data_IF_374505379113
#
_entry.id   IF_374505379113
#
_cell.length_a   1.000
_cell.length_b   1.000
_cell.length_c   1.000
_cell.angle_alpha   90.00
_cell.angle_beta   90.00
_cell.angle_gamma   90.00
#
_symmetry.space_group_name_H-M   'P 1'
#
loop_
_entity.id
_entity.type
_entity.pdbx_description
1 polymer ?
#
# COMPACT_ATOMS: atom_id res chain seq x y z
N UNK A 1 103.56 24.63 -20.84
CA UNK A 1 102.44 25.17 -21.71
C UNK A 1 101.10 24.24 -21.21
N UNK A 2 100.81 23.58 -19.97
CA UNK A 2 100.13 22.53 -19.70
C UNK A 2 98.47 22.84 -19.47
N UNK A 3 97.45 22.62 -20.57
CA UNK A 3 96.29 22.97 -20.10
C UNK A 3 95.72 21.51 -19.30
N UNK A 4 94.93 22.30 -18.13
CA UNK A 4 94.02 21.25 -17.54
C UNK A 4 92.66 21.37 -17.63
N UNK A 5 91.99 20.14 -17.88
CA UNK A 5 90.88 20.04 -18.31
C UNK A 5 89.84 19.99 -17.07
N UNK A 6 89.00 20.74 -16.23
CA UNK A 6 87.88 20.59 -15.76
C UNK A 6 86.80 19.29 -16.17
N UNK A 7 86.49 18.54 -15.29
CA UNK A 7 85.09 17.89 -16.27
C UNK A 7 84.20 18.37 -14.69
N UNK A 8 83.32 18.77 -15.19
CA UNK A 8 81.91 19.19 -14.60
C UNK A 8 81.31 17.47 -14.18
N UNK A 9 81.13 17.13 -13.35
CA UNK A 9 80.06 16.23 -12.94
C UNK A 9 78.83 16.74 -12.71
N UNK A 10 77.70 16.31 -13.53
CA UNK A 10 76.19 17.02 -13.21
C UNK A 10 75.61 15.91 -12.40
N UNK A 11 75.23 15.76 -11.73
CA UNK A 11 74.27 15.35 -10.45
C UNK A 11 72.91 15.43 -10.88
N UNK A 12 72.13 14.38 -11.49
CA UNK A 12 70.75 14.94 -11.99
C UNK A 12 69.98 13.93 -10.69
N UNK A 13 69.37 15.08 -9.73
CA UNK A 13 68.42 14.49 -9.29
C UNK A 13 66.89 14.27 -9.90
N UNK A 14 66.36 13.12 -9.72
CA UNK A 14 65.22 12.42 -10.23
C UNK A 14 64.04 12.79 -9.72
N UNK A 15 63.82 13.99 -9.33
CA UNK A 15 62.26 14.13 -8.63
C UNK A 15 61.39 13.13 -8.76
N UNK A 16 60.56 11.67 -8.08
CA UNK A 16 59.88 10.46 -8.08
C UNK A 16 58.75 11.62 -7.94
N UNK A 17 57.48 12.26 -8.45
CA UNK A 17 56.68 12.66 -8.37
C UNK A 17 55.85 11.44 -8.28
N UNK A 18 55.58 10.88 -6.81
CA UNK A 18 54.58 9.71 -6.67
C UNK A 18 53.38 10.52 -6.57
N UNK A 19 52.16 10.96 -7.68
CA UNK A 19 50.87 11.09 -7.96
C UNK A 19 49.99 10.12 -7.40
N UNK A 20 50.03 10.27 -5.93
CA UNK A 20 48.61 9.35 -5.30
C UNK A 20 47.11 9.86 -6.22
N UNK A 21 47.00 9.30 -7.12
CA UNK A 21 45.34 9.06 -7.95
C UNK A 21 44.62 8.85 -6.04
N UNK A 22 44.41 9.78 -5.46
CA UNK A 22 42.92 9.46 -4.73
C UNK A 22 42.01 9.09 -6.03
N UNK A 23 41.57 8.25 -5.53
CA UNK A 23 40.18 7.51 -6.30
C UNK A 23 39.41 8.20 -5.95
N UNK A 24 38.42 9.32 -6.38
CA UNK A 24 37.53 9.76 -6.03
C UNK A 24 36.50 8.57 -5.66
N UNK A 25 36.00 8.88 -4.72
CA UNK A 25 35.01 7.08 -3.86
C UNK A 25 33.88 7.77 -4.84
N UNK A 26 33.51 6.99 -5.73
CA UNK A 26 32.41 7.52 -6.60
C UNK A 26 31.12 6.92 -6.00
N UNK A 27 30.24 8.36 -5.93
CA UNK A 27 29.17 8.89 -4.95
C UNK A 27 28.45 7.52 -5.20
N UNK A 28 27.77 7.14 -3.88
CA UNK A 28 27.21 5.89 -4.05
C UNK A 28 25.70 6.21 -5.18
N UNK A 29 25.44 5.49 -5.82
CA UNK A 29 24.52 5.64 -7.06
C UNK A 29 22.74 5.57 -5.75
N UNK A 30 21.94 6.53 -5.80
CA UNK A 30 20.47 6.95 -4.83
C UNK A 30 19.58 6.91 -5.88
N UNK A 31 18.60 5.73 -5.23
CA UNK A 31 17.23 6.09 -5.91
C UNK A 31 15.98 7.14 -4.33
N UNK A 32 15.69 7.53 -5.08
CA UNK A 32 14.84 8.92 -4.68
C UNK A 32 13.43 8.32 -4.70
N UNK A 33 12.68 8.20 -3.79
CA UNK A 33 11.55 7.77 -3.14
C UNK A 33 10.78 8.71 -2.43
N UNK A 34 9.49 9.76 -2.95
CA UNK A 34 8.66 9.82 -2.23
C UNK A 34 7.76 9.97 -1.24
N UNK A 35 8.00 10.08 -0.29
CA UNK A 35 6.54 10.29 0.73
C UNK A 35 5.41 10.58 0.95
N UNK A 36 4.78 11.12 0.78
CA UNK A 36 3.05 11.22 1.12
C UNK A 36 2.76 11.07 1.94
N UNK A 37 2.73 11.52 3.37
CA UNK A 37 2.06 11.10 4.28
C UNK A 37 0.73 12.28 5.50
N UNK A 38 0.34 11.35 5.85
CA UNK A 38 -0.13 12.07 6.75
C UNK A 38 -0.38 11.69 8.50
N UNK A 39 0.70 12.54 8.86
CA UNK A 39 0.94 12.62 10.05
C UNK A 39 0.26 13.15 11.32
N UNK A 40 -0.16 14.46 10.85
CA UNK A 40 -1.27 15.00 11.81
C UNK A 40 -2.34 15.23 11.43
N UNK A 41 -3.66 15.68 11.83
CA UNK A 41 -5.20 15.86 11.86
C UNK A 41 -5.70 14.74 12.03
N UNK A 42 -7.04 14.33 11.95
CA UNK A 42 -8.22 13.35 11.85
C UNK A 42 -7.94 12.10 11.71
N UNK A 43 -6.79 11.71 10.96
CA UNK A 43 -6.40 10.62 9.60
C UNK A 43 -5.03 10.14 10.57
N UNK A 44 -4.47 10.71 11.56
CA UNK A 44 -3.18 10.67 11.95
C UNK A 44 -2.56 9.75 12.99
N UNK A 45 -3.57 8.61 13.36
CA UNK A 45 -3.74 7.34 14.33
C UNK A 45 -3.34 6.43 13.43
N UNK A 46 -3.89 6.47 11.72
CA UNK A 46 -3.85 5.35 10.88
C UNK A 46 -2.16 5.57 9.90
N UNK A 47 -1.87 7.17 9.64
CA UNK A 47 -1.16 7.53 9.31
C UNK A 47 0.03 7.68 9.78
N UNK A 48 0.27 7.48 10.79
CA UNK A 48 1.57 7.57 11.96
C UNK A 48 2.26 6.14 11.65
N UNK A 49 1.45 4.92 11.91
CA UNK A 49 1.93 3.74 11.92
C UNK A 49 2.47 2.76 10.32
N UNK A 50 1.36 3.58 9.48
CA UNK A 50 1.73 3.31 8.01
C UNK A 50 3.22 4.09 7.26
N UNK A 51 3.35 4.96 7.73
CA UNK A 51 4.90 5.58 6.82
C UNK A 51 5.67 5.01 8.10
N UNK A 52 6.02 4.99 9.54
CA UNK A 52 6.67 4.25 9.98
C UNK A 52 6.87 3.22 9.51
N UNK A 53 6.16 2.01 8.91
CA UNK A 53 6.88 0.91 8.49
C UNK A 53 7.37 1.00 6.50
N UNK A 54 6.91 2.02 6.09
CA UNK A 54 7.80 2.81 5.09
C UNK A 54 9.00 3.09 5.36
N UNK A 55 9.23 3.91 6.33
CA UNK A 55 10.56 4.28 6.63
C UNK A 55 11.36 3.50 7.25
N UNK A 56 10.70 2.82 8.33
CA UNK A 56 11.86 1.37 8.81
C UNK A 56 12.12 0.66 7.41
N UNK A 57 11.26 0.14 6.84
CA UNK A 57 11.88 -1.29 5.73
C UNK A 57 12.60 -0.45 5.13
N UNK A 58 12.56 0.60 4.19
CA UNK A 58 13.75 1.67 3.36
C UNK A 58 14.85 1.65 4.48
N UNK A 59 14.98 2.13 5.32
CA UNK A 59 15.85 1.62 6.21
C UNK A 59 16.89 0.81 6.92
N UNK A 60 16.10 -0.37 6.80
CA UNK A 60 16.26 -1.99 6.69
C UNK A 60 17.02 -1.55 6.04
N UNK A 61 16.58 -2.31 4.06
CA UNK A 61 17.10 -2.31 3.29
C UNK A 61 18.83 -1.43 3.17
N UNK A 62 18.80 -0.88 3.71
CA UNK A 62 19.88 0.18 3.72
C UNK A 62 20.78 0.46 4.64
N UNK A 63 20.60 -0.06 5.55
CA UNK A 63 21.91 -0.70 7.08
C UNK A 63 22.04 -2.24 6.71
N UNK A 64 21.13 -3.07 6.16
CA UNK A 64 21.49 -4.60 6.15
C UNK A 64 22.17 -4.68 5.13
N UNK A 65 21.51 -4.18 3.60
CA UNK A 65 21.93 -4.75 2.40
C UNK A 65 22.42 -4.14 2.11
N UNK A 66 22.81 -2.77 2.25
CA UNK A 66 23.75 -1.37 1.53
C UNK A 66 22.82 -0.75 0.33
N UNK A 67 21.61 -0.69 0.34
CA UNK A 67 20.96 -0.79 -0.30
C UNK A 67 20.00 -1.42 -1.42
N UNK A 68 19.37 -1.13 -2.52
CA UNK A 68 19.05 -2.23 -3.15
C UNK A 68 20.03 -2.36 -4.73
N UNK A 69 20.70 -3.71 -4.23
CA UNK A 69 22.00 -3.70 -5.25
C UNK A 69 23.02 -3.01 -4.76
N UNK A 70 23.25 -2.30 -4.15
CA UNK A 70 24.37 -1.14 -3.91
C UNK A 70 23.85 -0.04 -4.16
N UNK A 71 22.72 0.42 -4.71
CA UNK A 71 21.62 1.58 -4.78
C UNK A 71 21.39 2.11 -3.63
N UNK A 72 21.57 3.32 -3.02
CA UNK A 72 20.88 3.61 -1.55
C UNK A 72 19.78 4.12 -1.75
N UNK A 73 19.07 3.84 -1.31
CA UNK A 73 17.45 4.45 -1.03
C UNK A 73 16.96 5.57 -0.06
N UNK A 74 16.90 6.36 -0.86
CA UNK A 74 16.83 7.98 0.08
C UNK A 74 15.28 8.50 -0.12
N UNK A 75 14.61 8.40 0.82
CA UNK A 75 13.50 9.46 0.76
C UNK A 75 13.10 10.99 1.26
N UNK A 76 11.79 11.48 1.23
CA UNK A 76 11.80 12.44 1.58
C UNK A 76 10.11 12.28 1.93
N UNK A 77 9.73 12.71 3.49
CA UNK A 77 8.22 12.91 4.04
C UNK A 77 7.78 14.04 3.75
N UNK A 78 6.25 14.45 2.87
CA UNK A 78 5.68 15.35 2.42
C UNK A 78 4.28 15.76 3.44
N UNK A 79 3.67 16.76 4.27
CA UNK A 79 2.72 16.06 4.82
C UNK A 79 1.67 16.40 4.36
N UNK A 80 0.58 15.51 3.66
CA UNK A 80 -0.56 15.63 3.33
C UNK A 80 -1.97 16.52 3.79
N UNK A 81 -1.77 15.86 5.06
CA UNK A 81 -3.25 15.83 6.25
C UNK A 81 -4.31 14.76 5.70
N UNK A 82 -4.08 13.90 4.74
CA UNK A 82 -4.94 13.56 3.80
C UNK A 82 -6.08 13.87 3.04
N UNK A 83 -5.57 15.66 2.85
CA UNK A 83 -6.24 16.25 1.73
C UNK A 83 -5.59 16.34 0.52
N UNK A 84 -6.53 16.35 -0.52
CA UNK A 84 -6.51 15.76 -2.36
C UNK A 84 -5.78 17.13 -2.63
N UNK A 85 -5.69 18.36 -2.29
CA UNK A 85 -4.94 19.36 -2.97
C UNK A 85 -3.54 20.00 -2.53
N UNK A 86 -3.61 19.41 -0.81
CA UNK A 86 -2.00 19.30 -0.08
C UNK A 86 -1.24 18.41 -1.21
N UNK A 87 -1.89 16.72 -1.56
CA UNK A 87 -1.25 15.62 -1.87
C UNK A 87 -0.67 15.76 -3.18
N UNK A 88 -1.31 16.29 -3.98
CA UNK A 88 -0.75 17.30 -5.48
C UNK A 88 -0.04 18.14 -5.33
N UNK A 89 -0.12 19.04 -4.21
CA UNK A 89 1.30 19.99 -4.11
C UNK A 89 2.52 19.29 -3.25
N UNK A 90 2.58 18.53 -2.58
CA UNK A 90 3.25 17.38 -2.51
C UNK A 90 4.12 16.32 -3.61
N UNK A 91 2.83 16.17 -4.44
CA UNK A 91 3.62 15.07 -5.69
C UNK A 91 4.06 16.35 -6.69
N UNK A 92 3.89 17.72 -6.74
CA UNK A 92 4.55 18.47 -7.76
C UNK A 92 5.90 18.73 -6.81
N UNK A 93 5.90 18.86 -5.99
CA UNK A 93 7.26 19.36 -4.63
C UNK A 93 8.14 18.44 -4.99
N UNK A 94 7.95 17.05 -4.96
CA UNK A 94 9.13 16.18 -4.82
C UNK A 94 9.21 15.19 -6.31
N UNK A 95 8.37 15.23 -7.33
CA UNK A 95 8.54 14.32 -8.42
C UNK A 95 9.49 14.71 -9.46
N UNK A 96 10.46 15.77 -9.15
CA UNK A 96 11.62 15.69 -9.54
C UNK A 96 12.79 15.46 -9.12
N UNK A 97 12.72 15.56 -7.65
CA UNK A 97 13.90 15.21 -7.09
C UNK A 97 14.91 13.79 -6.76
N UNK A 98 15.78 14.29 -6.64
CA UNK A 98 16.76 12.49 -6.74
C UNK A 98 17.39 12.88 -8.03
N UNK A 99 18.80 11.86 -8.13
CA UNK A 99 19.71 12.09 -9.52
C UNK A 99 18.74 11.98 -10.90
N UNK A 100 17.71 11.11 -10.64
CA UNK A 100 16.52 9.93 -12.00
C UNK A 100 15.23 10.70 -11.87
N UNK A 101 14.86 11.90 -10.61
CA UNK A 101 13.41 12.25 -10.60
C UNK A 101 12.81 10.55 -9.61
N UNK A 102 11.16 11.04 -9.20
CA UNK A 102 10.99 10.39 -8.09
C UNK A 102 10.37 8.70 -9.38
N UNK A 103 11.02 7.37 -8.74
CA UNK A 103 11.25 6.24 -8.89
C UNK A 103 9.85 5.93 -9.47
N UNK A 104 8.88 5.83 -7.76
CA UNK A 104 7.65 5.81 -7.59
C UNK A 104 6.82 6.50 -6.85
N UNK A 105 5.56 6.40 -7.09
CA UNK A 105 4.47 7.21 -6.16
C UNK A 105 3.66 6.68 -5.32
N UNK A 106 3.28 6.58 -4.01
CA UNK A 106 2.31 5.97 -3.45
C UNK A 106 2.13 7.29 -2.86
N UNK A 107 0.37 7.61 -3.31
CA UNK A 107 -0.38 8.68 -3.00
C UNK A 107 -0.98 8.01 -1.07
N UNK A 108 -0.94 6.77 -0.81
CA UNK A 108 -2.03 6.98 0.66
C UNK A 108 -3.51 7.35 0.28
N UNK A 109 -3.89 7.71 -0.02
CA UNK A 109 -5.09 8.04 -0.75
C UNK A 109 -5.76 8.03 -2.00
N UNK A 110 -7.08 7.51 -2.20
CA UNK A 110 -7.98 6.86 -3.42
C UNK A 110 -8.14 8.64 -3.69
N UNK A 111 -8.27 9.72 -3.23
CA UNK A 111 -8.36 11.02 -4.00
C UNK A 111 -7.34 11.29 -4.31
N UNK A 112 -6.23 11.24 -3.60
CA UNK A 112 -4.77 11.81 -4.46
C UNK A 112 -4.76 11.10 -5.75
N UNK A 113 -5.09 9.96 -5.60
CA UNK A 113 -4.64 8.61 -6.58
C UNK A 113 -5.26 9.57 -8.07
N UNK A 114 -6.19 9.41 -7.84
CA UNK A 114 -7.34 9.85 -9.16
C UNK A 114 -6.85 11.31 -9.63
N UNK A 115 -6.29 11.87 -8.86
CA UNK A 115 -5.72 13.51 -9.49
C UNK A 115 -4.01 13.01 -10.24
N UNK A 116 -3.56 12.01 -9.50
CA UNK A 116 -2.08 12.18 -10.19
C UNK A 116 -2.28 11.17 -11.38
N UNK A 117 -3.23 10.25 -12.03
CA UNK A 117 -3.61 9.36 -13.09
C UNK A 117 -3.09 9.74 -13.95
N UNK A 118 -3.37 11.01 -14.47
CA UNK A 118 -3.57 11.87 -15.68
C UNK A 118 -2.14 12.32 -15.50
N UNK A 119 -1.63 13.01 -14.62
CA UNK A 119 0.27 12.79 -14.59
C UNK A 119 1.22 12.03 -14.57
N UNK A 120 0.76 10.91 -14.21
CA UNK A 120 1.87 9.68 -14.46
C UNK A 120 2.42 9.71 -15.61
N UNK A 121 2.03 9.71 -16.91
CA UNK A 121 2.63 9.38 -18.09
C UNK A 121 3.24 10.81 -18.40
N UNK A 122 2.97 11.61 -17.73
CA UNK A 122 3.45 12.85 -18.53
C UNK A 122 4.79 13.05 -17.77
N UNK A 123 5.13 13.27 -16.23
CA UNK A 123 5.66 12.77 -15.56
C UNK A 123 6.98 11.75 -15.57
N UNK A 124 6.44 10.61 -16.35
CA UNK A 124 7.41 9.40 -15.72
C UNK A 124 7.04 8.92 -14.92
N UNK A 125 6.48 8.73 -14.03
CA UNK A 125 6.40 8.37 -12.36
C UNK A 125 5.05 7.81 -12.34
N UNK A 126 5.40 6.46 -11.82
CA UNK A 126 4.55 5.46 -11.71
C UNK A 126 3.55 5.30 -10.70
N UNK A 127 2.62 5.10 -10.35
CA UNK A 127 2.06 4.89 -9.12
C UNK A 127 1.47 3.50 -8.72
N UNK A 128 2.07 3.39 -7.11
CA UNK A 128 1.84 1.89 -6.92
C UNK A 128 0.67 2.28 -5.37
N UNK A 129 -0.77 2.29 -6.10
CA UNK A 129 -1.73 2.68 -5.14
C UNK A 129 -2.34 1.13 -4.68
N UNK A 130 -1.26 0.19 -3.63
CA UNK A 130 -1.83 -0.79 -3.21
C UNK A 130 -2.75 -0.29 -2.10
N UNK A 131 -4.03 -1.04 -1.84
CA UNK A 131 -4.98 -1.03 -0.87
C UNK A 131 -5.59 0.12 -0.95
N UNK A 132 -5.42 1.08 -2.34
CA UNK A 132 -6.23 2.28 -2.94
C UNK A 132 -6.85 2.11 -4.04
N UNK A 133 -7.87 3.16 -4.77
CA UNK A 133 -8.45 3.25 -5.53
C UNK A 133 -7.32 4.00 -6.40
N UNK A 134 -7.78 4.08 -8.29
CA UNK A 134 -9.23 3.82 -8.99
C UNK A 134 -8.71 2.34 -8.73
N UNK A 135 -10.10 1.16 -8.90
CA UNK A 135 -9.57 -0.05 -8.53
C UNK A 135 -9.56 -0.63 -10.57
N UNK A 136 -10.38 0.60 -11.09
CA UNK A 136 -10.46 0.16 -12.80
C UNK A 136 -8.94 0.17 -13.46
N UNK A 137 -8.44 0.85 -12.64
CA UNK A 137 -6.66 1.08 -12.86
C UNK A 137 -5.89 0.04 -12.86
N UNK A 138 -6.17 -1.10 -12.68
CA UNK A 138 -6.28 -2.65 -12.79
C UNK A 138 -6.12 -2.91 -14.44
N UNK A 139 -6.87 -2.48 -14.83
CA UNK A 139 -6.60 -2.78 -16.49
C UNK A 139 -5.50 -2.05 -17.11
N UNK A 140 -4.19 -2.72 -17.30
CA UNK A 140 -3.16 -2.01 -17.68
C UNK A 140 -2.74 -1.43 -18.90
N UNK A 141 -4.06 -2.14 -19.55
CA UNK A 141 -3.84 -1.54 -21.16
C UNK A 141 -4.19 -0.21 -21.18
N UNK A 142 -5.07 0.18 -20.04
CA UNK A 142 -5.76 1.92 -20.15
C UNK A 142 -4.89 2.32 -18.85
N UNK A 143 -4.46 2.09 -17.73
CA UNK A 143 -3.69 2.42 -16.83
C UNK A 143 -2.32 1.83 -17.08
N UNK A 144 -1.43 1.86 -18.04
CA UNK A 144 0.03 1.59 -18.13
C UNK A 144 0.71 2.12 -16.45
N UNK A 145 0.33 3.21 -16.05
CA UNK A 145 1.32 3.68 -15.36
C UNK A 145 0.50 3.83 -13.80
N UNK A 146 -0.72 2.40 -13.88
CA UNK A 146 -0.82 2.78 -12.08
C UNK A 146 -1.34 1.34 -11.71
N UNK A 147 -0.86 0.96 -10.60
CA UNK A 147 -0.44 -0.42 -10.44
C UNK A 147 -1.21 -0.55 -8.61
N UNK A 148 -2.10 -1.63 -9.16
CA UNK A 148 -3.15 -1.39 -7.56
C UNK A 148 -2.93 -2.77 -6.40
N UNK A 149 -1.75 -3.76 -7.24
CA UNK A 149 -2.28 -5.02 -6.50
C UNK A 149 -1.52 -5.33 -4.77
N UNK A 150 -1.63 -6.30 -4.21
CA UNK A 150 -1.88 -7.33 -4.59
C UNK A 150 -3.51 -7.59 -4.82
N UNK A 151 -4.35 -6.85 -4.54
CA UNK A 151 -5.96 -6.96 -4.53
C UNK A 151 -6.52 -5.16 -4.50
N UNK A 152 -7.54 -5.31 -5.33
CA UNK A 152 -8.56 -3.86 -5.26
C UNK A 152 -9.50 -3.86 -4.51
N UNK A 153 -10.87 -3.05 -4.14
CA UNK A 153 -11.37 -2.86 -3.32
C UNK A 153 -13.31 -3.48 -3.97
N UNK A 154 -12.54 -3.97 -5.43
CA UNK A 154 -14.19 -4.46 -6.01
C UNK A 154 -13.53 -6.06 -5.35
N UNK A 155 -12.19 -6.60 -5.71
CA UNK A 155 -12.37 -7.59 -5.56
C UNK A 155 -12.10 -8.00 -3.99
N UNK A 156 -12.06 -7.21 -2.85
CA UNK A 156 -12.52 -7.34 -1.71
C UNK A 156 -14.09 -7.25 -1.48
N UNK A 157 -14.38 -6.44 -1.92
CA UNK A 157 -15.68 -6.36 -1.57
C UNK A 157 -16.60 -7.93 -2.40
N UNK A 158 -16.17 -8.29 -3.12
CA UNK A 158 -16.77 -9.50 -3.75
C UNK A 158 -16.36 -10.81 -2.70
N UNK A 159 -15.11 -10.49 -2.27
CA UNK A 159 -14.61 -12.00 -1.21
C UNK A 159 -15.17 -11.42 -0.06
N UNK A 160 -15.68 -10.13 0.74
CA UNK A 160 -16.60 -9.55 1.46
C UNK A 160 -17.81 -10.75 1.48
N UNK A 161 -18.31 -10.41 0.55
CA UNK A 161 -20.23 -11.10 0.36
C UNK A 161 -19.60 -12.85 0.18
N UNK A 162 -18.63 -13.50 -0.42
CA UNK A 162 -18.54 -14.46 -0.27
C UNK A 162 -17.98 -15.23 1.51
N UNK A 163 -17.71 -14.91 2.29
CA UNK A 163 -17.67 -14.45 3.78
C UNK A 163 -18.91 -14.58 4.49
N UNK A 164 -19.64 -13.84 4.12
CA UNK A 164 -21.24 -13.58 4.55
C UNK A 164 -21.85 -14.67 4.23
N UNK A 165 -21.90 -14.83 2.74
CA UNK A 165 -22.28 -16.20 2.50
C UNK A 165 -21.83 -17.49 2.98
N UNK A 166 -21.18 -18.04 2.74
CA UNK A 166 -20.06 -18.57 3.81
C UNK A 166 -20.90 -18.54 5.64
N UNK A 167 -21.12 -17.49 6.18
CA UNK A 167 -21.14 -17.78 7.43
C UNK A 167 -22.51 -18.14 7.29
N UNK A 168 -23.48 -17.52 6.30
CA UNK A 168 -25.04 -17.78 6.15
C UNK A 168 -25.43 -18.90 6.06
N UNK A 169 -24.42 -19.88 5.52
CA UNK A 169 -24.50 -21.26 5.12
C UNK A 169 -24.59 -21.62 3.15
N UNK A 170 -24.44 -20.35 2.84
CA UNK A 170 -24.43 -20.33 1.03
C UNK A 170 -24.53 -19.29 0.91
N UNK A 171 -24.32 -18.56 -0.66
CA UNK A 171 -24.44 -17.95 -1.29
C UNK A 171 -25.96 -17.42 -1.70
N UNK A 172 -26.66 -18.67 -1.98
CA UNK A 172 -28.30 -18.41 -2.16
C UNK A 172 -29.19 -18.20 -0.85
N UNK A 173 -28.55 -18.25 0.64
CA UNK A 173 -29.16 -17.87 2.05
C UNK A 173 -29.27 -16.44 1.84
N UNK A 174 -28.58 -15.97 1.26
CA UNK A 174 -28.64 -13.87 0.98
C UNK A 174 -29.84 -13.76 0.84
N UNK A 175 -30.76 -14.34 -0.34
CA UNK A 175 -31.43 -13.82 -0.67
C UNK A 175 -32.88 -13.77 0.58
N UNK A 176 -32.96 -12.26 0.61
CA UNK A 176 -33.79 -11.63 1.03
C UNK A 176 -33.63 -10.91 2.59
N UNK A 177 -32.08 -11.71 2.64
CA UNK A 177 -31.11 -10.85 3.94
C UNK A 177 -30.81 -9.23 3.63
N UNK A 178 -30.36 -8.84 4.46
CA UNK A 178 -29.91 -7.29 4.25
C UNK A 178 -28.72 -6.99 5.06
N UNK A 179 -27.81 -6.39 3.76
CA UNK A 179 -26.52 -6.02 3.95
C UNK A 179 -26.30 -4.15 3.97
N UNK A 180 -25.81 -3.84 5.08
CA UNK A 180 -25.72 -2.31 4.90
C UNK A 180 -24.28 -1.90 4.59
N UNK A 181 -24.00 -0.99 3.78
CA UNK A 181 -22.54 -0.30 3.37
C UNK A 181 -21.85 0.76 4.08
N UNK A 182 -21.40 1.18 5.24
CA UNK A 182 -21.48 2.20 6.04
C UNK A 182 -20.27 2.70 5.30
N UNK A 183 -19.98 3.91 4.86
CA UNK A 183 -18.42 3.90 4.10
C UNK A 183 -18.43 5.62 4.40
N UNK A 184 -16.87 6.19 3.93
CA UNK A 184 -16.73 7.32 4.09
C UNK A 184 -17.07 7.91 2.80
N UNK A 185 -17.77 9.49 2.85
CA UNK A 185 -18.30 10.23 1.84
C UNK A 185 -17.11 10.67 1.08
N UNK A 186 -16.63 9.69 0.17
CA UNK A 186 -15.15 10.04 -0.82
C UNK A 186 -15.01 9.24 -1.86
N UNK A 187 -13.96 9.52 -2.42
CA UNK A 187 -13.60 8.49 -3.61
C UNK A 187 -13.45 7.59 -3.08
N UNK A 188 -12.72 7.39 -1.88
CA UNK A 188 -12.19 6.00 -1.43
C UNK A 188 -13.71 4.97 -0.64
N UNK A 189 -14.41 5.67 0.30
CA UNK A 189 -15.73 4.79 0.70
C UNK A 189 -16.26 4.57 -0.53
N UNK A 190 -16.65 5.01 -1.33
CA UNK A 190 -17.75 4.84 -2.78
C UNK A 190 -17.47 3.61 -3.58
N UNK A 191 -15.38 3.27 -3.55
CA UNK A 191 -15.17 2.48 -4.48
C UNK A 191 -16.07 0.78 -4.18
N UNK A 192 -16.19 0.40 -3.21
CA UNK A 192 -17.10 -1.05 -2.80
C UNK A 192 -18.34 -0.73 -3.69
N UNK A 193 -19.07 0.13 -3.78
CA UNK A 193 -20.68 0.26 -4.25
C UNK A 193 -20.93 -0.39 -5.18
N UNK A 194 -19.57 -0.73 -6.56
CA UNK A 194 -20.38 -1.06 -8.11
C UNK A 194 -20.65 -2.32 -7.61
N UNK A 195 -19.46 -3.07 -7.01
CA UNK A 195 -19.81 -4.68 -7.19
C UNK A 195 -20.57 -5.18 -6.06
N UNK A 196 -20.69 -4.26 -4.76
CA UNK A 196 -21.90 -4.79 -3.94
C UNK A 196 -23.29 -4.05 -4.35
N UNK A 197 -23.36 -3.79 -5.90
CA UNK A 197 -24.50 -3.12 -6.39
C UNK A 197 -25.01 -4.44 -7.06
N UNK A 198 -23.65 -5.05 -8.18
CA UNK A 198 -24.09 -6.02 -8.91
C UNK A 198 -24.31 -7.40 -8.28
N UNK A 199 -23.38 -7.85 -7.23
CA UNK A 199 -23.86 -9.07 -6.28
C UNK A 199 -25.49 -8.92 -5.39
N UNK A 200 -25.65 -7.95 -5.20
CA UNK A 200 -27.22 -7.36 -4.40
C UNK A 200 -28.02 -7.76 -5.41
N UNK A 201 -28.08 -7.73 -6.76
CA UNK A 201 -28.88 -8.31 -7.65
C UNK A 201 -28.64 -9.63 -7.92
N UNK A 202 -27.76 -9.77 -7.97
CA UNK A 202 -27.13 -11.56 -8.58
C UNK A 202 -27.74 -12.39 -7.32
N UNK A 203 -27.62 -12.02 -6.15
CA UNK A 203 -28.22 -12.85 -4.67
C UNK A 203 -29.32 -12.35 -4.02
N UNK A 204 -29.77 -11.60 -4.35
CA UNK A 204 -31.02 -11.25 -4.33
C UNK A 204 -31.16 -10.66 -2.63
N UNK A 205 -29.99 -10.27 -2.56
CA UNK A 205 -29.64 -9.34 -0.65
C UNK A 205 -29.99 -7.67 -0.82
N UNK A 206 -30.97 -7.22 0.19
CA UNK A 206 -31.33 -5.85 0.11
C UNK A 206 -29.69 -4.89 0.57
N UNK A 207 -29.63 -4.16 -0.16
CA UNK A 207 -28.20 -3.00 0.11
C UNK A 207 -28.46 -1.61 0.04
N UNK A 208 -28.36 -1.31 1.82
CA UNK A 208 -28.65 -0.51 2.41
C UNK A 208 -27.50 0.05 2.10
N UNK A 209 -27.10 1.77 1.29
CA UNK A 209 -25.93 2.48 1.36
C UNK A 209 -25.69 3.50 2.16
N UNK A 210 -24.76 3.47 3.31
CA UNK A 210 -24.93 4.74 4.47
C UNK A 210 -23.57 5.51 4.15
N UNK A 211 -23.50 7.04 3.87
CA UNK A 211 -22.52 7.80 3.47
C UNK A 211 -22.31 8.16 4.73
N UNK A 212 -21.10 8.29 5.31
CA UNK A 212 -20.68 9.67 6.37
C UNK A 212 -19.78 10.56 6.07
N UNK A 213 -20.08 11.48 6.06
CA UNK A 213 -19.21 12.58 5.53
C UNK A 213 -18.07 12.86 6.83
N UNK A 214 -16.99 13.05 5.86
CA UNK A 214 -15.65 12.92 6.51
C UNK A 214 -15.81 14.22 7.66
N UNK A 215 -14.84 14.12 8.40
CA UNK A 215 -14.05 13.43 9.21
C UNK A 215 -14.50 12.26 9.89
N UNK A 216 -15.77 11.44 9.49
CA UNK A 216 -16.40 10.64 10.10
C UNK A 216 -16.74 10.31 11.29
N UNK A 217 -16.92 11.94 12.71
CA UNK A 217 -16.99 11.76 13.79
C UNK A 217 -18.73 11.90 14.23
N UNK A 218 -19.47 12.32 12.99
CA UNK A 218 -20.94 12.26 13.33
C UNK A 218 -21.68 11.51 12.52
N UNK A 219 -21.93 10.03 13.53
CA UNK A 219 -22.22 8.95 12.93
C UNK A 219 -23.69 8.42 13.67
N UNK A 220 -24.20 9.09 14.90
CA UNK A 220 -25.49 8.84 15.92
C UNK A 220 -26.13 8.46 15.09
N UNK A 221 -26.84 9.18 13.87
CA UNK A 221 -28.00 9.03 12.94
C UNK A 221 -27.54 7.91 12.05
N UNK A 222 -26.73 7.86 11.85
CA UNK A 222 -26.14 6.38 10.85
C UNK A 222 -26.66 5.44 11.06
N UNK A 223 -26.27 5.17 12.77
CA UNK A 223 -26.76 3.79 13.60
C UNK A 223 -28.04 3.48 14.22
N UNK A 224 -28.59 5.14 14.37
CA UNK A 224 -30.52 4.77 14.26
C UNK A 224 -31.18 4.31 13.26
N UNK A 225 -30.19 4.54 12.41
CA UNK A 225 -30.80 3.83 10.64
C UNK A 225 -30.76 2.40 11.03
N UNK A 226 -29.64 2.22 11.30
CA UNK A 226 -29.28 0.58 10.94
C UNK A 226 -30.22 0.05 12.16
N UNK A 227 -30.05 0.58 13.63
CA UNK A 227 -30.99 0.03 14.28
C UNK A 227 -32.14 -0.37 14.01
N UNK A 228 -32.73 0.77 13.05
CA UNK A 228 -34.68 0.97 12.56
C UNK A 228 -34.40 0.05 11.62
N UNK A 229 -33.58 0.17 10.27
CA UNK A 229 -33.28 -1.34 9.61
C UNK A 229 -33.23 -2.97 9.81
N UNK A 230 -32.48 -3.18 10.76
CA UNK A 230 -32.26 -4.28 11.26
C UNK A 230 -31.54 -4.51 9.87
N UNK A 231 -30.12 -4.61 9.04
CA UNK A 231 -29.55 -5.09 8.53
C UNK A 231 -28.86 -6.30 9.39
N UNK A 232 -28.60 -7.60 8.83
CA UNK A 232 -28.11 -8.75 8.85
C UNK A 232 -26.58 -8.41 9.18
N UNK A 233 -26.36 -7.82 8.16
CA UNK A 233 -24.30 -7.88 7.95
C UNK A 233 -24.29 -6.13 7.87
N UNK A 234 -23.28 -5.66 8.54
CA UNK A 234 -22.77 -4.22 8.25
C UNK A 234 -21.06 -4.90 7.48
N UNK A 235 -20.67 -4.11 6.44
CA UNK A 235 -19.40 -3.89 5.83
C UNK A 235 -19.60 -2.27 5.79
N UNK A 236 -18.23 -1.93 6.66
CA UNK A 236 -17.53 -0.49 6.75
C UNK A 236 -16.33 -0.31 5.76
N UNK A 237 -16.43 0.55 4.91
CA UNK A 237 -15.12 1.54 4.05
C UNK A 237 -15.08 2.66 4.84
N UNK A 238 -14.53 2.80 6.27
CA UNK A 238 -14.37 4.21 6.86
C UNK A 238 -12.63 4.13 6.84
N UNK A 239 -12.39 5.24 7.58
CA UNK A 239 -10.98 5.84 7.54
C UNK A 239 -10.76 6.35 8.86
N UNK A 240 -9.69 6.39 9.70
CA UNK A 240 -8.98 7.06 10.49
C UNK A 240 -9.99 7.08 11.74
N UNK A 241 -10.70 8.55 12.22
CA UNK A 241 -11.45 8.57 13.43
C UNK A 241 -12.73 8.23 13.20
N UNK A 242 -13.26 7.74 12.11
CA UNK A 242 -14.45 7.36 11.76
C UNK A 242 -14.69 6.10 12.37
N UNK A 243 -13.42 4.85 11.95
CA UNK A 243 -13.66 3.73 12.50
C UNK A 243 -13.87 3.26 14.04
N UNK A 244 -12.94 4.24 14.41
CA UNK A 244 -13.55 3.88 16.12
C UNK A 244 -14.81 4.49 16.62
N UNK A 245 -15.38 5.57 15.76
CA UNK A 245 -17.08 6.21 16.44
C UNK A 245 -17.78 5.06 16.03
N UNK A 246 -17.69 4.58 14.43
CA UNK A 246 -18.74 3.59 14.45
C UNK A 246 -18.64 2.45 14.98
N UNK A 247 -17.57 1.69 15.84
CA UNK A 247 -17.41 0.76 16.76
C UNK A 247 -18.41 1.17 17.62
N UNK A 248 -18.04 2.26 18.71
CA UNK A 248 -18.41 2.85 19.79
C UNK A 248 -20.19 3.00 19.28
N UNK A 249 -20.43 3.32 18.64
CA UNK A 249 -21.98 3.95 17.97
C UNK A 249 -22.33 2.42 17.38
N UNK A 250 -22.15 1.30 17.56
CA UNK A 250 -22.55 -0.03 16.82
C UNK A 250 -22.97 -0.78 18.19
N UNK A 251 -21.71 -0.76 18.97
CA UNK A 251 -22.50 -0.94 20.21
C UNK A 251 -23.48 -0.48 21.05
N UNK A 252 -23.52 0.87 20.93
CA UNK A 252 -24.66 1.67 22.00
C UNK A 252 -25.91 1.15 21.21
N UNK A 253 -25.71 0.71 19.83
CA UNK A 253 -27.68 0.31 19.55
C UNK A 253 -27.38 -0.84 19.42
N UNK A 254 -26.33 -1.61 20.26
CA UNK A 254 -26.72 -3.11 20.61
C UNK A 254 -26.42 -4.22 19.11
N UNK A 255 -25.44 -3.41 17.92
CA UNK A 255 -25.52 -4.22 16.93
C UNK A 255 -24.30 -5.26 17.19
N UNK A 256 -24.29 -7.02 16.93
CA UNK A 256 -23.46 -7.64 16.80
C UNK A 256 -22.37 -7.62 16.08
N UNK A 257 -21.07 -7.58 17.04
CA UNK A 257 -19.89 -7.37 16.69
C UNK A 257 -19.63 -7.90 15.29
N UNK A 258 -19.53 -9.41 15.69
CA UNK A 258 -19.30 -10.32 14.63
C UNK A 258 -19.88 -10.64 12.92
N UNK A 259 -20.90 -9.35 13.24
CA UNK A 259 -21.58 -9.03 12.28
C UNK A 259 -21.08 -7.92 11.48
N UNK A 260 -20.40 -7.50 12.01
CA UNK A 260 -19.75 -5.96 11.38
C UNK A 260 -18.06 -6.25 11.42
N UNK A 261 -18.07 -5.74 9.53
CA UNK A 261 -16.97 -6.00 9.24
C UNK A 261 -16.25 -5.03 8.42
N UNK A 262 -14.93 -4.28 8.98
CA UNK A 262 -14.49 -3.47 7.97
C UNK A 262 -13.26 -3.89 6.84
N UNK A 263 -13.17 -2.91 5.93
CA UNK A 263 -12.09 -3.22 4.76
C UNK A 263 -10.89 -3.16 5.62
N UNK A 264 -10.13 -3.65 4.66
CA UNK A 264 -9.00 -3.71 4.86
C UNK A 264 -8.19 -2.40 5.39
N UNK A 265 -8.97 -0.84 5.17
CA UNK A 265 -8.41 0.42 6.08
C UNK A 265 -9.58 0.53 7.50
N UNK A 266 -10.39 -0.40 7.48
CA UNK A 266 -11.14 -0.36 9.03
C UNK A 266 -10.77 -1.46 9.98
N UNK A 267 -9.45 -2.04 9.89
CA UNK A 267 -9.13 -2.95 11.32
C UNK A 267 -7.51 -2.95 11.31
N UNK A 268 -7.45 -1.97 11.81
CA UNK A 268 -6.40 -1.59 12.52
C UNK A 268 -6.61 -1.56 14.29
N UNK A 269 -5.21 -1.33 14.85
CA UNK A 269 -5.18 -1.73 16.21
C UNK A 269 -5.76 -0.11 16.80
N UNK A 270 -5.46 1.37 16.07
CA UNK A 270 -6.17 2.09 16.16
C UNK A 270 -7.64 2.44 16.23
N UNK A 271 -7.94 1.63 15.48
CA UNK A 271 -9.88 1.06 15.09
C UNK A 271 -10.33 0.97 16.39
N UNK A 272 -9.69 -0.33 17.29
CA UNK A 272 -10.22 -0.99 18.05
C UNK A 272 -10.13 -0.79 19.41
N UNK A 273 -8.36 0.12 19.51
CA UNK A 273 -8.31 0.13 20.76
C UNK A 273 -8.99 1.21 21.58
N UNK A 274 -9.65 2.04 20.65
CA UNK A 274 -10.03 3.62 21.55
C UNK A 274 -11.57 3.07 21.92
N UNK A 275 -12.29 1.46 21.34
CA UNK A 275 -13.45 1.37 21.34
C UNK A 275 -13.51 0.34 22.67
N UNK A 276 -12.46 0.02 23.57
CA UNK A 276 -12.23 -0.64 24.48
C UNK A 276 -12.97 -2.40 24.28
N UNK A 277 -13.59 -2.75 24.99
CA UNK A 277 -14.49 -4.02 25.08
C UNK A 277 -15.10 -4.31 24.14
N UNK A 278 -15.94 -2.63 23.78
CA UNK A 278 -17.03 -2.63 23.02
C UNK A 278 -16.57 -3.06 21.32
N UNK A 279 -14.99 -3.22 21.02
CA UNK A 279 -14.52 -3.63 19.73
C UNK A 279 -14.53 -5.12 19.47
N UNK A 280 -14.67 -5.71 20.65
CA UNK A 280 -14.78 -7.48 21.23
C UNK A 280 -15.68 -8.11 20.10
N UNK A 281 -15.18 -8.88 19.07
CA UNK A 281 -15.71 -9.83 18.20
C UNK A 281 -16.09 -9.01 17.04
N UNK A 282 -15.09 -7.51 16.78
CA UNK A 282 -15.51 -6.97 15.25
C UNK A 282 -14.52 -7.67 14.38
N UNK A 283 -15.03 -7.70 13.15
CA UNK A 283 -14.43 -8.36 12.28
C UNK A 283 -13.37 -7.29 11.45
N UNK A 284 -12.90 -7.42 10.12
CA UNK A 284 -11.90 -6.80 9.18
C UNK A 284 -11.67 -7.81 8.06
N UNK A 285 -11.48 -7.21 6.77
CA UNK A 285 -10.48 -8.23 6.00
C UNK A 285 -9.03 -7.66 6.26
N UNK A 286 -7.74 -8.27 5.55
CA UNK A 286 -6.91 -7.81 5.90
C UNK A 286 -6.17 -8.88 4.41
N UNK A 287 -4.96 -8.23 4.14
CA UNK A 287 -4.37 -8.81 3.32
C UNK A 287 -2.69 -9.36 3.01
N UNK A 288 -2.17 -9.11 5.00
CA UNK A 288 -1.01 -9.30 5.63
C UNK A 288 -1.32 -9.69 6.88
N UNK A 289 -0.55 -10.59 7.28
CA UNK A 289 -0.43 -10.69 8.54
C UNK A 289 0.35 -9.39 9.48
N UNK A 290 -0.73 -9.62 11.03
CA UNK A 290 -0.79 -8.55 11.75
C UNK A 290 0.78 -9.55 12.65
N UNK A 291 1.20 -8.32 13.74
CA UNK A 291 2.14 -8.17 14.79
C UNK A 291 3.34 -8.73 14.18
N UNK A 292 4.22 -9.15 15.00
CA UNK A 292 5.61 -9.30 14.64
C UNK A 292 6.57 -10.73 14.84
N UNK A 293 5.46 -12.08 14.60
CA UNK A 293 6.14 -12.99 14.55
C UNK A 293 6.75 -13.57 13.47
N UNK A 294 7.44 -12.62 12.37
CA UNK A 294 8.35 -12.88 11.60
C UNK A 294 9.56 -12.52 11.33
N UNK A 295 10.83 -12.69 10.64
CA UNK A 295 12.09 -12.69 11.05
C UNK A 295 12.19 -11.21 10.16
N UNK A 296 11.67 -10.84 9.23
CA UNK A 296 11.79 -9.26 9.07
C UNK A 296 11.85 -8.20 10.35
N UNK A 297 10.89 -8.94 11.37
CA UNK A 297 10.91 -7.70 12.27
C UNK A 297 11.85 -7.97 13.38
N UNK A 298 13.01 -8.81 13.35
CA UNK A 298 13.64 -9.23 14.19
C UNK A 298 14.91 -8.45 13.79
N UNK A 299 14.88 -8.49 12.04
CA UNK A 299 15.89 -7.47 11.09
C UNK A 299 15.86 -6.28 11.45
N UNK A 300 14.43 -6.04 11.25
CA UNK A 300 13.96 -4.67 12.00
C UNK A 300 14.70 -3.68 13.23
N UNK A 301 14.50 -4.34 14.24
CA UNK A 301 14.66 -4.48 15.88
C UNK A 301 16.42 -4.70 15.65
N UNK A 302 17.23 -5.09 14.92
CA UNK A 302 18.21 -5.25 15.04
C UNK A 302 18.97 -3.97 13.86
N UNK A 303 19.08 -3.77 12.88
CA UNK A 303 19.33 -2.67 12.32
C UNK A 303 18.91 -1.41 12.06
N UNK A 304 17.68 -0.87 12.69
CA UNK A 304 16.51 0.14 12.76
C UNK A 304 16.57 0.72 13.69
N UNK A 305 16.97 0.12 14.62
CA UNK A 305 16.32 0.40 16.22
C UNK A 305 17.67 0.01 16.80
N UNK A 306 18.81 -0.95 16.70
CA UNK A 306 20.12 -1.20 17.43
C UNK A 306 19.97 -2.10 18.46
N UNK A 307 18.77 -2.88 18.66
CA UNK A 307 18.63 -3.91 19.23
C UNK A 307 17.06 -3.78 20.06
N UNK A 308 17.05 -2.13 20.12
CA UNK A 308 16.22 -1.69 21.23
C UNK A 308 14.71 -2.07 20.42
N UNK A 309 14.10 -3.34 21.19
CA UNK A 309 12.46 -4.01 20.43
C UNK A 309 11.94 -2.96 20.88
N UNK A 310 11.72 -2.37 22.69
CA UNK A 310 10.91 -1.52 23.26
C UNK A 310 10.82 -0.17 21.80
N UNK A 311 11.94 0.50 21.98
CA UNK A 311 11.55 1.42 20.97
C UNK A 311 10.83 1.34 19.44
N UNK A 312 11.20 0.05 18.83
CA UNK A 312 10.73 -0.14 18.13
C UNK A 312 9.03 -0.71 18.14
N UNK A 313 8.32 -1.16 18.91
CA UNK A 313 6.97 -1.25 19.83
C UNK A 313 6.44 -0.21 19.57
N UNK A 314 7.14 1.17 20.49
CA UNK A 314 6.18 2.45 20.83
C UNK A 314 6.07 3.11 19.25
N UNK A 315 7.28 2.77 18.50
CA UNK A 315 7.00 2.99 16.80
C UNK A 315 6.24 2.21 15.95
N UNK A 316 5.47 2.02 16.81
CA UNK A 316 3.93 0.81 16.21
C UNK A 316 4.15 -0.26 15.37
N UNK A 317 5.59 -0.39 15.54
CA UNK A 317 6.14 -2.08 14.85
C UNK A 317 5.02 -3.27 15.60
N UNK A 318 4.56 -3.68 13.90
CA UNK A 318 3.64 -4.71 14.96
C UNK A 318 2.16 -4.39 14.45
N UNK A 319 1.46 -3.08 14.83
CA UNK A 319 0.29 -2.74 14.30
C UNK A 319 -0.10 -3.13 12.86
N UNK A 320 -1.18 -3.60 12.35
CA UNK A 320 -1.94 -3.78 11.35
C UNK A 320 -1.76 -2.69 10.24
N UNK A 321 -1.54 -1.36 10.48
CA UNK A 321 -1.49 -0.58 9.42
C UNK A 321 0.51 -0.36 9.49
N UNK A 322 1.06 -0.12 10.33
CA UNK A 322 2.58 -0.35 10.67
C UNK A 322 3.25 -1.75 9.45
N UNK A 323 2.32 -2.47 9.47
CA UNK A 323 2.99 -3.80 8.66
C UNK A 323 2.27 -3.86 7.52
N UNK A 324 1.16 -2.86 7.24
CA UNK A 324 1.09 -2.69 5.59
C UNK A 324 1.98 -1.78 5.05
N UNK A 325 2.56 -0.59 5.84
CA UNK A 325 3.57 -0.07 5.06
C UNK A 325 4.60 -0.98 5.08
N UNK A 326 5.38 -1.72 5.67
CA UNK A 326 6.29 -2.78 5.23
C UNK A 326 5.89 -3.34 4.26
N UNK A 327 5.00 -3.96 4.05
CA UNK A 327 4.70 -4.73 2.73
C UNK A 327 3.98 -3.94 1.07
N UNK A 328 3.99 -2.80 1.27
CA UNK A 328 3.95 -1.84 0.49
C UNK A 328 5.52 -1.10 0.22
N UNK A 329 6.43 -0.88 1.14
CA UNK A 329 7.91 -0.62 0.80
C UNK A 329 8.37 -2.12 0.13
N UNK A 330 8.13 -3.10 0.82
CA UNK A 330 8.88 -4.63 -0.23
C UNK A 330 8.44 -4.49 -1.37
N UNK A 331 7.09 -4.11 -1.82
CA UNK A 331 6.71 -4.46 -3.47
C UNK A 331 7.42 -3.28 -3.95
N UNK A 332 7.75 -2.23 -3.47
CA UNK A 332 8.71 -1.32 -4.37
C UNK A 332 10.07 -1.19 -4.19
N UNK A 333 10.15 -2.29 -3.45
CA UNK A 333 12.01 -2.64 -3.67
C UNK A 333 11.90 -3.49 -4.30
N UNK A 334 11.10 -5.00 -4.40
CA UNK A 334 11.44 -5.51 -5.32
C UNK A 334 10.88 -5.32 -6.34
N UNK A 335 9.82 -4.28 -7.03
CA UNK A 335 10.17 -3.64 -8.28
C UNK A 335 11.30 -2.99 -8.86
N UNK A 336 11.98 -2.30 -7.89
CA UNK A 336 13.56 -1.54 -8.57
C UNK A 336 14.17 -2.88 -8.46
N UNK A 337 14.17 -3.75 -7.82
CA UNK A 337 15.39 -4.76 -7.89
C UNK A 337 15.45 -5.68 -9.19
N UNK A 338 13.60 -5.93 -9.50
CA UNK A 338 13.15 -6.65 -10.88
C UNK A 338 13.67 -5.79 -11.95
N UNK A 339 13.65 -4.34 -11.91
CA UNK A 339 14.22 -3.47 -12.78
C UNK A 339 15.73 -3.33 -12.93
N UNK A 340 16.09 -3.34 -11.93
CA UNK A 340 17.84 -3.24 -11.96
C UNK A 340 18.12 -5.00 -12.97
N UNK A 341 17.74 -5.74 -12.90
CA UNK A 341 18.01 -7.01 -13.49
C UNK A 341 17.87 -6.69 -14.88
N UNK A 342 17.24 -5.87 -15.28
CA UNK A 342 17.06 -5.25 -16.82
C UNK A 342 18.21 -3.91 -17.35
N UNK A 343 18.10 -3.45 -16.12
CA UNK A 343 18.77 -2.21 -16.55
C UNK A 343 20.02 -1.71 -16.27
N UNK A 344 20.30 -2.76 -14.73
CA UNK A 344 21.44 -2.78 -14.49
C UNK A 344 21.11 -2.14 -12.80
N UNK A 345 22.54 -2.44 -12.18
CA UNK A 345 22.04 -2.04 -10.87
C UNK A 345 22.63 -0.25 -10.53
N UNK A 346 22.41 0.50 -10.93
CA UNK A 346 22.42 1.72 -10.92
C UNK A 346 20.73 3.12 -10.08
N UNK A 347 21.02 3.93 -10.37
CA UNK A 347 19.99 4.97 -10.40
C UNK A 347 18.75 4.91 -11.49
N UNK A 348 17.48 4.42 -11.04
CA UNK A 348 16.29 4.00 -12.27
C UNK A 348 15.29 5.36 -12.57
N UNK A 349 14.97 5.45 -13.92
CA UNK A 349 14.04 6.23 -14.03
C UNK A 349 12.56 6.07 -13.33
N UNK A 350 11.58 6.91 -13.37
CA UNK A 350 10.03 6.16 -13.29
C UNK A 350 9.91 5.20 -14.38
N UNK A 351 10.44 5.60 -15.62
CA UNK A 351 9.79 4.56 -16.49
C UNK A 351 10.50 3.39 -16.62
N UNK A 352 11.66 3.07 -16.15
CA UNK A 352 12.57 1.78 -15.96
C UNK A 352 11.75 0.97 -14.70
N UNK A 353 11.43 1.74 -13.15
CA UNK A 353 10.61 1.30 -12.18
C UNK A 353 9.00 0.90 -12.74
N UNK A 354 8.68 1.59 -13.88
CA UNK A 354 7.58 1.18 -14.20
C UNK A 354 7.49 0.01 -15.08
N UNK A 355 8.58 -0.27 -15.54
CA UNK A 355 8.38 -1.84 -15.98
C UNK A 355 8.94 -3.03 -15.31
N UNK A 356 9.57 -2.74 -13.99
CA UNK A 356 9.81 -3.57 -12.70
C UNK A 356 8.95 -3.77 -11.93
N UNK A 357 7.69 -2.77 -11.88
CA UNK A 357 6.41 -2.77 -11.50
C UNK A 357 5.07 -3.91 -12.38
N UNK A 358 5.48 -3.62 -13.62
CA UNK A 358 4.48 -4.69 -14.67
C UNK A 358 5.40 -5.77 -14.81
N UNK A 359 6.47 -6.21 -14.39
CA UNK A 359 6.79 -7.66 -14.41
C UNK A 359 7.20 -8.04 -13.15
N UNK A 360 6.84 -7.62 -11.90
CA UNK A 360 6.93 -7.78 -10.61
C UNK A 360 6.77 -9.45 -10.61
N UNK A 361 7.24 -10.21 -9.95
CA UNK A 361 6.89 -11.48 -9.59
C UNK A 361 7.28 -12.05 -8.15
N UNK A 362 6.49 -11.65 -7.39
CA UNK A 362 7.20 -11.93 -6.02
C UNK A 362 6.45 -13.47 -5.61
N UNK A 363 7.40 -14.36 -4.99
CA UNK A 363 6.85 -15.85 -5.10
C UNK A 363 7.17 -15.75 -3.58
N UNK A 364 6.35 -17.47 -3.18
CA UNK A 364 6.57 -17.91 -1.82
C UNK A 364 8.25 -17.96 -1.27
N UNK A 365 9.37 -18.05 -2.04
CA UNK A 365 10.62 -18.56 -2.06
C UNK A 365 11.19 -16.74 -1.73
N UNK A 366 10.87 -15.98 -2.34
CA UNK A 366 11.44 -14.32 -2.51
C UNK A 366 11.03 -13.75 -1.26
N UNK A 367 9.55 -13.97 -0.76
CA UNK A 367 9.11 -13.87 0.60
C UNK A 367 9.76 -14.46 1.61
N UNK A 368 9.97 -16.39 2.06
CA UNK A 368 10.91 -16.38 2.26
C UNK A 368 12.11 -15.68 2.79
N UNK A 369 12.85 -15.96 1.83
CA UNK A 369 13.75 -14.95 1.39
C UNK A 369 14.13 -13.79 2.36
N UNK A 370 13.15 -12.89 1.73
CA UNK A 370 12.81 -11.75 3.00
C UNK A 370 12.64 -11.80 4.15
N UNK A 371 12.44 -12.94 4.66
CA UNK A 371 11.75 -13.29 6.13
C UNK A 371 10.17 -13.01 6.64
N UNK A 372 9.78 -13.20 5.64
CA UNK A 372 8.06 -12.49 5.06
C UNK A 372 6.86 -14.04 4.77
N UNK A 373 7.85 -15.41 5.08
CA UNK A 373 6.97 -16.33 4.63
C UNK A 373 5.66 -16.32 5.54
N UNK A 374 4.44 -16.49 4.55
CA UNK A 374 3.24 -16.51 4.81
C UNK A 374 2.50 -15.01 5.65
N UNK A 375 3.51 -13.75 5.43
CA UNK A 375 3.27 -12.52 5.59
C UNK A 375 2.12 -12.25 5.23
N UNK A 376 2.04 -11.89 3.44
CA UNK A 376 1.14 -11.64 2.87
C UNK A 376 1.56 -12.40 1.25
N UNK A 377 0.51 -12.62 0.68
CA UNK A 377 0.18 -13.34 -0.72
C UNK A 377 1.65 -12.95 -1.75
N UNK A 378 1.81 -13.94 -2.66
CA UNK A 378 2.95 -14.09 -3.49
C UNK A 378 1.95 -12.92 -4.74
N UNK A 379 2.62 -12.29 -5.39
CA UNK A 379 2.06 -11.28 -6.63
C UNK A 379 2.83 -11.93 -7.93
N UNK A 380 2.17 -11.60 -9.17
CA UNK A 380 2.60 -11.91 -10.23
C UNK A 380 1.87 -10.84 -11.08
N UNK A 381 2.25 -9.69 -11.50
CA UNK A 381 1.88 -8.59 -12.57
C UNK A 381 1.77 -8.71 -14.12
N UNK A 382 0.94 -9.00 -14.78
CA UNK A 382 1.19 -8.21 -15.89
C UNK A 382 0.93 -7.39 -16.58
N UNK A 383 1.40 -6.89 -17.97
CA UNK A 383 1.05 -5.84 -19.07
C UNK A 383 -0.79 -5.57 -18.63
N UNK A 384 -1.94 -6.26 -18.45
CA UNK A 384 -3.12 -6.68 -19.09
C UNK A 384 -3.68 -6.87 -17.04
N UNK A 385 -2.96 -6.78 -16.17
CA UNK A 385 -3.76 -7.32 -14.85
C UNK A 385 -2.39 -6.79 -13.82
N UNK A 386 -3.28 -5.16 -13.75
CA UNK A 386 -1.90 -4.60 -12.44
C UNK A 386 -2.34 -4.65 -10.99
N UNK A 387 -3.63 -5.57 -10.80
CA UNK A 387 -4.60 -6.00 -9.41
C UNK A 387 -3.68 -7.49 -9.05
N UNK A 388 -3.59 -8.15 -9.68
CA UNK A 388 -3.47 -9.63 -9.84
C UNK A 388 -4.26 -10.54 -8.86
N UNK A 389 -5.36 -10.23 -8.54
CA UNK A 389 -6.45 -10.30 -7.94
C UNK A 389 -6.38 -11.42 -6.51
N UNK A 390 -5.35 -10.95 -5.90
CA UNK A 390 -4.88 -12.16 -4.88
C UNK A 390 -5.70 -12.07 -3.75
N UNK A 391 -6.05 -13.16 -2.71
CA UNK A 391 -7.00 -13.54 -1.57
C UNK A 391 -6.88 -12.55 -0.87
N UNK A 392 -8.34 -12.23 0.21
CA UNK A 392 -7.77 -11.44 1.51
C UNK A 392 -7.99 -12.78 2.66
N UNK A 393 -8.05 -12.26 3.49
CA UNK A 393 -8.83 -13.25 4.82
C UNK A 393 -9.38 -12.17 5.70
N UNK A 394 -10.39 -12.72 6.75
CA UNK A 394 -11.05 -12.02 7.88
C UNK A 394 -10.41 -12.15 8.77
N UNK A 395 -9.87 -10.77 9.58
CA UNK A 395 -9.34 -11.40 10.90
C UNK A 395 -10.56 -10.58 11.74
N UNK A 396 -10.31 -11.14 13.17
CA UNK A 396 -11.38 -10.81 14.08
C UNK A 396 -10.24 -10.35 15.28
N UNK A 397 -10.86 -8.67 15.82
CA UNK A 397 -10.61 -8.77 16.98
C UNK A 397 -11.03 -9.25 18.63
N UNK A 398 -10.30 -9.81 19.39
CA UNK A 398 -9.97 -10.70 20.43
C UNK A 398 -9.64 -10.03 21.62
N UNK A 399 -9.73 -10.72 23.41
CA UNK A 399 -8.58 -9.68 24.08
C UNK A 399 -6.93 -10.15 23.99
N UNK A 400 -6.74 -11.05 23.08
CA UNK A 400 -5.50 -11.37 22.66
C UNK A 400 -4.50 -10.18 21.41
N UNK A 401 -5.64 -9.87 20.78
CA UNK A 401 -5.39 -9.25 19.47
C UNK A 401 -5.83 -9.53 18.32
N UNK A 402 -5.64 -9.33 17.14
CA UNK A 402 -6.30 -9.46 16.08
C UNK A 402 -5.90 -10.99 15.99
N UNK A 403 -7.02 -12.19 15.56
CA UNK A 403 -6.98 -13.53 15.02
C UNK A 403 -7.50 -13.37 13.50
N UNK A 404 -6.69 -14.10 12.87
CA UNK A 404 -7.31 -14.75 11.47
C UNK A 404 -8.54 -16.02 11.59
N UNK A 405 -9.75 -15.44 11.25
CA UNK A 405 -10.88 -16.05 11.85
C UNK A 405 -11.53 -16.61 9.98
N UNK A 406 -10.76 -16.70 8.99
CA UNK A 406 -11.17 -17.38 7.92
C UNK A 406 -10.22 -18.16 7.17
N UNK A 407 -9.81 -18.83 5.98
CA UNK A 407 -9.46 -19.39 4.79
C UNK A 407 -9.09 -18.28 3.74
N UNK A 408 -8.40 -18.19 3.17
CA UNK A 408 -7.80 -17.27 2.57
C UNK A 408 -9.61 -17.08 1.32
N UNK A 409 -9.72 -16.18 1.28
CA UNK A 409 -11.22 -15.52 0.65
C UNK A 409 -10.45 -15.47 -1.46
N UNK A 410 -10.80 -15.96 -1.95
CA UNK A 410 -10.43 -15.76 -3.36
C UNK A 410 -11.68 -14.94 -3.72
N UNK A 411 -11.79 -13.71 -4.42
CA UNK A 411 -12.55 -12.78 -5.28
C UNK A 411 -12.88 -13.10 -6.26
N UNK A 412 -14.32 -12.72 -6.45
CA UNK A 412 -15.04 -13.37 -7.75
C UNK A 412 -14.67 -12.51 -9.02
N UNK A 413 -13.58 -13.19 -9.80
CA UNK A 413 -13.13 -12.65 -10.61
C UNK A 413 -13.53 -12.53 -11.84
N UNK A 414 -14.64 -13.42 -11.83
CA UNK A 414 -15.69 -13.94 -13.33
C UNK A 414 -16.63 -12.54 -13.30
N UNK A 415 -17.48 -11.73 -12.04
CA UNK A 415 -18.21 -10.79 -11.43
C UNK A 415 -17.03 -9.10 -11.61
N UNK A 416 -15.37 -9.82 -11.10
CA UNK A 416 -14.50 -8.00 -11.06
C UNK A 416 -14.34 -8.09 -11.88
N UNK A 417 -13.76 -8.49 -13.06
CA UNK A 417 -12.95 -8.34 -14.05
C UNK A 417 -13.87 -7.88 -15.62
N UNK A 418 -14.68 -7.99 -15.55
CA UNK A 418 -15.86 -7.64 -16.00
C UNK A 418 -16.32 -5.96 -15.95
N UNK A 419 -16.41 -5.42 -14.72
CA UNK A 419 -16.30 -4.30 -14.33
C UNK A 419 -14.88 -3.35 -14.44
N UNK A 420 -14.15 -3.78 -14.19
CA UNK A 420 -12.81 -3.05 -14.32
C UNK A 420 -13.16 -3.14 -15.66
N UNK A 421 -12.81 -4.03 -16.71
CA UNK A 421 -12.78 -3.59 -18.39
C UNK A 421 -13.43 -2.71 -18.40
N UNK A 422 -15.02 -2.64 -18.17
CA UNK A 422 -16.14 -1.69 -18.90
C UNK A 422 -15.45 -0.80 -18.37
N UNK A 423 -15.26 -0.49 -17.13
CA UNK A 423 -15.06 1.49 -16.25
C UNK A 423 -13.79 1.65 -16.92
N UNK A 424 -12.90 0.87 -17.41
CA UNK A 424 -11.42 1.10 -17.89
C UNK A 424 -11.88 1.93 -19.63
N UNK A 425 -12.62 1.15 -19.88
CA UNK A 425 -12.98 1.05 -21.46
C UNK A 425 -13.66 2.77 -21.58
N UNK A 426 -15.05 2.98 -20.15
CA UNK A 426 -15.57 3.98 -20.42
C UNK A 426 -14.12 5.79 -20.14
N UNK A 427 -13.14 5.05 -19.16
CA UNK A 427 -12.24 5.69 -18.80
C UNK A 427 -11.66 6.61 -20.12
N UNK A 428 -11.06 5.33 -20.68
CA UNK A 428 -10.58 5.55 -21.87
C UNK A 428 -11.09 6.30 -23.29
N UNK A 429 -12.18 6.41 -23.29
CA UNK A 429 -13.19 6.82 -24.06
C UNK A 429 -13.14 8.18 -23.79
N UNK A 430 -13.26 8.75 -22.04
CA UNK A 430 -13.79 9.88 -22.15
C UNK A 430 -12.42 11.02 -22.15
N UNK A 431 -10.83 10.15 -22.25
CA UNK A 431 -9.82 10.80 -21.83
C UNK A 431 -8.93 10.86 -23.30
N UNK A 432 -9.73 10.06 -24.64
CA UNK A 432 -8.96 9.69 -25.64
C UNK A 432 -7.80 9.09 -25.57
N UNK A 433 -7.64 8.04 -24.70
CA UNK A 433 -6.91 7.22 -24.48
C UNK A 433 -6.87 5.43 -25.77
N UNK A 434 -6.11 5.38 -26.13
CA UNK A 434 -6.13 3.95 -27.10
C UNK A 434 -5.23 2.83 -26.10
N UNK A 435 -5.90 2.38 -25.80
CA UNK A 435 -5.72 0.86 -25.24
C UNK A 435 -4.22 0.29 -25.95
N UNK A 436 -3.55 0.23 -25.20
CA UNK A 436 -2.05 -0.57 -25.61
C UNK A 436 -2.61 -2.11 -25.49
N UNK A 437 -1.95 -3.05 -26.64
CA UNK A 437 -1.92 -4.42 -26.57
C UNK A 437 -0.69 -4.89 -25.89
N UNK A 438 -1.33 -5.73 -25.10
CA UNK A 438 -0.61 -6.96 -24.40
C UNK A 438 0.18 -8.44 -24.86
N UNK A 439 0.18 -8.48 -25.58
CA UNK A 439 0.92 -9.26 -26.44
C UNK A 439 2.14 -10.37 -26.25
#
# INVERSE_FOLDING_TARGET
MKLRSLVMAAAGTAVLVTGAWEAKKAAADEQFLPLLVYRTGPYAPSGIPLANGFTDYYTLINKRDGGVNGVTLTFEECETKYNTKLGVECYEKLKGKGPTGASVINPYSTGITYQLIPKAPVDGVPILSMGYGRTSAADGRVFEWVFNFPTTYWSQASAIVRYIGQQEGGLENLAGKKIAHVFHNSAYGKEANPTLQVMAEKYGFELILLPVDHPGQEQKATWLQIRRKKPNWVFMSGWGVMNQVAIKEAASVGFPMDKFIGNWWSGSDADVIPADDHSLGYRSAALHAAGTGFPVFDDIVKYVYGGDRKKAMENKMGEVLYNRGIVNAMFVVEAIRTAQGKYGNKSLTGTQVRWGLENLNVTNDTLKNLGMENYTNPVKVTCADHETGGPIFIQQWTTDGWKVVSDPLEPYKDIVRPLIEKDAAAYAKENNITPRSCN
#
